data_IF_968898092956
#
_entry.id   IF_968898092956
#
_cell.length_a   1.000
_cell.length_b   1.000
_cell.length_c   1.000
_cell.angle_alpha   90.00
_cell.angle_beta   90.00
_cell.angle_gamma   90.00
#
_symmetry.space_group_name_H-M   'P 1'
#
loop_
_entity.id
_entity.type
_entity.pdbx_description
1 polymer ?
#
# COMPACT_ATOMS: atom_id res chain seq x y z
N UNK A 1 18.22 -13.24 -22.05
CA UNK A 1 18.60 -12.21 -20.63
C UNK A 1 17.41 -12.50 -20.41
N UNK A 2 16.69 -12.52 -18.94
CA UNK A 2 15.74 -12.27 -18.23
C UNK A 2 16.09 -11.00 -17.43
N UNK A 3 15.03 -10.39 -17.29
CA UNK A 3 15.18 -9.12 -16.80
C UNK A 3 14.07 -9.50 -15.33
N UNK A 4 14.29 -9.48 -14.24
CA UNK A 4 13.86 -9.40 -12.98
C UNK A 4 13.00 -8.00 -12.52
N UNK A 5 12.02 -8.57 -11.26
CA UNK A 5 11.41 -7.30 -10.73
C UNK A 5 12.11 -7.35 -9.53
N UNK A 6 12.24 -5.63 -9.71
CA UNK A 6 12.65 -5.41 -8.32
C UNK A 6 12.69 -4.14 -8.19
N UNK A 7 11.31 -3.16 -8.28
CA UNK A 7 10.89 -2.66 -7.66
C UNK A 7 9.69 -2.25 -8.12
N UNK A 8 8.30 -1.66 -6.86
CA UNK A 8 7.16 -1.59 -6.97
C UNK A 8 7.21 -0.14 -6.62
N UNK A 9 6.46 0.92 -7.25
CA UNK A 9 6.38 2.22 -7.58
C UNK A 9 4.96 2.93 -7.28
N UNK A 10 5.14 3.57 -6.24
CA UNK A 10 3.56 4.22 -5.99
C UNK A 10 3.77 5.74 -6.18
N UNK A 11 2.89 6.25 -6.95
CA UNK A 11 2.81 7.68 -7.10
C UNK A 11 2.08 8.58 -6.08
N UNK A 12 2.59 9.43 -5.52
CA UNK A 12 1.76 10.32 -4.64
C UNK A 12 1.82 11.16 -4.95
N UNK A 13 0.20 11.73 -4.51
CA UNK A 13 0.29 13.11 -4.28
C UNK A 13 0.58 13.99 -3.26
N UNK A 14 0.98 13.45 -1.96
CA UNK A 14 1.52 13.76 -0.42
C UNK A 14 2.20 12.68 0.12
N UNK A 15 3.20 13.07 0.11
CA UNK A 15 4.56 11.68 0.67
C UNK A 15 3.58 12.12 1.91
N UNK A 16 3.93 12.46 2.75
CA UNK A 16 3.89 12.56 4.27
C UNK A 16 2.33 11.94 4.38
N UNK A 17 1.11 12.22 3.80
CA UNK A 17 0.30 11.41 3.95
C UNK A 17 0.40 9.68 3.57
N UNK A 18 0.83 9.68 2.22
CA UNK A 18 0.75 8.35 2.12
C UNK A 18 2.18 7.30 2.93
N UNK A 19 3.23 7.73 3.08
CA UNK A 19 3.89 7.43 4.46
C UNK A 19 3.24 6.82 5.67
N UNK A 20 2.20 7.97 5.79
CA UNK A 20 1.70 7.45 7.56
C UNK A 20 1.05 6.65 7.24
N UNK A 21 -0.22 6.18 6.22
CA UNK A 21 -0.59 5.20 5.83
C UNK A 21 -0.03 3.80 5.69
N UNK A 22 1.52 4.05 5.31
CA UNK A 22 1.86 2.97 5.26
C UNK A 22 2.62 2.19 6.39
N UNK A 23 3.15 3.48 7.35
CA UNK A 23 3.42 3.21 8.55
C UNK A 23 2.51 2.24 9.40
N UNK A 24 1.30 2.67 9.79
CA UNK A 24 0.29 2.18 9.86
C UNK A 24 0.35 0.58 9.71
N UNK A 25 0.11 0.27 8.56
CA UNK A 25 0.44 -1.17 8.40
C UNK A 25 1.94 -2.12 8.47
N UNK A 26 2.65 -1.69 9.37
CA UNK A 26 4.09 -1.81 10.09
C UNK A 26 5.40 -1.69 9.20
N UNK A 27 5.35 -0.78 8.07
CA UNK A 27 6.38 -0.45 7.49
C UNK A 27 7.56 0.56 8.44
N UNK A 28 8.76 0.01 8.35
CA UNK A 28 9.68 0.93 8.63
C UNK A 28 10.24 2.08 8.07
N UNK A 29 9.29 3.30 7.89
CA UNK A 29 9.63 4.41 7.09
C UNK A 29 10.55 5.19 8.28
N UNK A 30 11.47 6.16 7.40
CA UNK A 30 12.10 7.18 8.54
C UNK A 30 11.63 8.15 8.52
N UNK A 31 10.84 9.16 10.35
CA UNK A 31 10.43 9.78 9.87
C UNK A 31 10.83 11.07 9.37
N UNK A 32 12.34 11.36 8.58
CA UNK A 32 12.15 12.81 8.01
C UNK A 32 12.40 12.16 6.58
N UNK A 33 11.61 11.04 5.78
CA UNK A 33 11.50 11.19 4.75
C UNK A 33 10.12 11.92 4.15
N UNK A 34 9.44 12.23 5.55
CA UNK A 34 8.00 12.84 4.75
C UNK A 34 8.00 13.90 3.72
N UNK A 35 9.39 14.68 3.80
CA UNK A 35 9.76 15.88 2.88
C UNK A 35 10.61 15.54 1.79
N UNK A 36 11.01 14.32 1.51
CA UNK A 36 11.40 13.40 0.67
C UNK A 36 10.49 13.39 -1.07
N UNK A 37 11.18 13.82 -2.26
CA UNK A 37 10.69 13.28 -3.61
C UNK A 37 10.70 12.18 -3.63
N UNK A 38 11.71 10.66 -2.98
CA UNK A 38 11.46 9.49 -3.48
C UNK A 38 11.92 9.42 -2.23
N UNK A 39 11.24 7.99 -1.68
CA UNK A 39 11.54 7.32 -0.67
C UNK A 39 11.56 5.89 -1.26
N UNK A 40 11.99 5.05 -0.63
CA UNK A 40 12.07 3.42 -0.56
C UNK A 40 12.55 2.46 0.32
N UNK A 41 12.30 1.61 0.88
CA UNK A 41 12.49 0.44 1.43
C UNK A 41 12.32 -0.78 0.82
N UNK A 42 13.49 -1.35 1.19
CA UNK A 42 13.82 -3.13 1.20
C UNK A 42 13.25 -4.05 2.21
N UNK A 43 12.33 -4.94 1.28
CA UNK A 43 11.53 -5.53 1.88
C UNK A 43 12.19 -7.01 2.04
N UNK A 44 11.87 -7.42 3.46
CA UNK A 44 12.42 -9.19 3.20
C UNK A 44 12.24 -10.08 1.93
N UNK A 45 13.31 -10.53 1.65
CA UNK A 45 13.69 -11.13 0.06
C UNK A 45 14.24 -9.96 -1.21
N UNK A 46 14.12 -8.71 -0.84
CA UNK A 46 14.88 -7.90 -1.71
C UNK A 46 14.36 -7.28 -2.68
N UNK A 47 13.28 -7.13 -2.78
CA UNK A 47 12.10 -6.26 -3.56
C UNK A 47 11.74 -4.92 -3.00
N UNK A 48 11.85 -4.13 -3.38
CA UNK A 48 12.05 -2.77 -2.59
C UNK A 48 10.38 -2.26 -3.34
N UNK A 49 10.09 -1.06 -2.48
CA UNK A 49 8.85 -0.66 -2.26
C UNK A 49 9.31 0.73 -2.35
N UNK A 50 8.95 1.56 -3.06
CA UNK A 50 8.95 2.74 -3.62
C UNK A 50 7.98 3.55 -3.46
N UNK A 51 8.07 5.24 -3.06
CA UNK A 51 7.21 5.93 -3.43
C UNK A 51 7.83 7.39 -3.84
N UNK A 52 6.98 8.03 -5.26
CA UNK A 52 7.66 9.26 -5.75
C UNK A 52 6.37 10.01 -5.64
N UNK A 53 7.00 11.46 -5.65
CA UNK A 53 5.56 12.37 -5.62
C UNK A 53 5.47 12.91 -7.07
N UNK A 54 4.71 13.02 -7.43
CA UNK A 54 4.15 13.41 -9.18
C UNK A 54 5.31 14.01 -9.93
N UNK A 55 5.57 15.22 -9.08
CA UNK A 55 6.71 15.80 -9.75
C UNK A 55 7.97 15.59 -10.12
N UNK A 56 8.21 14.28 -9.08
CA UNK A 56 9.77 13.26 -9.46
C UNK A 56 8.79 12.62 -10.98
N UNK A 57 7.75 12.11 -10.94
CA UNK A 57 7.32 11.36 -12.02
C UNK A 57 7.30 12.10 -13.71
N UNK A 58 6.81 13.06 -13.16
CA UNK A 58 6.68 14.27 -14.14
C UNK A 58 8.07 14.98 -14.96
N UNK A 59 9.02 14.58 -13.88
CA UNK A 59 10.40 14.66 -14.36
C UNK A 59 11.22 13.72 -15.16
N UNK A 60 10.63 12.64 -15.19
CA UNK A 60 10.99 11.47 -16.46
C UNK A 60 9.83 11.13 -17.73
N UNK A 61 8.65 11.62 -17.30
CA UNK A 61 7.35 11.21 -17.76
C UNK A 61 6.40 12.32 -17.98
N UNK A 62 7.17 13.36 -18.95
CA UNK A 62 6.33 14.33 -19.46
C UNK A 62 4.96 14.41 -19.94
N UNK A 63 3.83 15.02 -19.28
CA UNK A 63 2.69 14.90 -19.41
C UNK A 63 1.95 13.80 -18.62
N UNK A 64 2.45 12.82 -18.03
CA UNK A 64 1.50 11.84 -16.60
C UNK A 64 0.63 12.69 -16.06
N UNK A 65 -0.36 12.35 -15.86
CA UNK A 65 -1.32 12.95 -14.81
C UNK A 65 -1.95 11.62 -14.03
N UNK A 66 -2.44 11.73 -12.69
CA UNK A 66 -3.01 10.81 -12.25
C UNK A 66 -4.35 10.06 -13.16
N UNK A 67 -3.90 8.77 -13.00
CA UNK A 67 -5.04 8.12 -13.53
C UNK A 67 -6.59 8.61 -12.96
N UNK A 68 -7.26 8.35 -14.00
CA UNK A 68 -8.93 8.59 -13.70
C UNK A 68 -9.40 7.00 -13.59
N UNK A 69 -10.32 6.58 -13.15
CA UNK A 69 -11.04 5.16 -12.83
C UNK A 69 -10.38 4.39 -11.38
N UNK A 70 -11.31 3.41 -11.82
CA UNK A 70 -10.46 2.79 -10.52
C UNK A 70 -8.86 2.24 -10.57
N UNK A 71 -8.61 1.49 -9.61
CA UNK A 71 -7.15 0.79 -9.17
C UNK A 71 -6.79 -0.48 -10.61
N UNK A 72 -5.65 -0.76 -10.82
CA UNK A 72 -5.58 -2.34 -11.68
C UNK A 72 -4.43 -2.96 -11.19
N UNK A 73 -4.13 -2.26 -9.88
CA UNK A 73 -3.12 -2.91 -9.02
C UNK A 73 -3.33 -2.98 -7.87
N UNK A 74 -3.49 -4.28 -6.68
CA UNK A 74 -3.71 -4.05 -5.56
C UNK A 74 -2.24 -4.55 -4.56
N UNK A 75 -1.85 -4.21 -3.80
CA UNK A 75 -0.91 -4.27 -3.19
C UNK A 75 -1.33 -5.12 -1.32
N UNK A 76 -0.97 -6.54 -1.54
CA UNK A 76 -1.41 -7.07 -0.37
C UNK A 76 -0.92 -7.39 0.81
N UNK A 77 -0.79 -7.46 1.91
CA UNK A 77 -0.41 -7.32 3.11
C UNK A 77 -0.88 -8.20 4.08
N UNK A 78 -0.05 -9.25 4.26
CA UNK A 78 -0.71 -10.52 4.82
C UNK A 78 0.30 -9.92 6.61
N UNK A 79 -1.23 -10.53 7.38
CA UNK A 79 -1.90 -10.20 8.66
C UNK A 79 -1.09 -11.56 9.71
N UNK A 80 -0.75 -11.41 10.71
CA UNK A 80 -0.78 -12.48 11.82
C UNK A 80 -1.49 -13.50 11.70
N UNK A 81 -2.61 -13.30 11.76
CA UNK A 81 -4.03 -14.42 12.19
C UNK A 81 -5.57 -13.36 11.65
N UNK A 82 -6.29 -14.34 11.42
CA UNK A 82 -7.51 -13.50 10.84
C UNK A 82 -8.11 -12.64 11.85
N UNK A 83 -8.08 -12.41 13.67
CA UNK A 83 -8.55 -10.96 14.23
C UNK A 83 -7.51 -10.15 13.70
N UNK A 84 -6.08 -10.12 13.28
CA UNK A 84 -5.18 -9.40 12.81
C UNK A 84 -5.82 -8.37 11.80
N UNK A 85 -7.09 -9.24 10.80
CA UNK A 85 -6.94 -8.67 9.59
C UNK A 85 -8.39 -7.79 10.49
N UNK A 86 -8.86 -7.77 11.07
CA UNK A 86 -10.37 -7.21 11.79
C UNK A 86 -9.92 -5.65 12.17
N UNK A 87 -8.52 -6.50 13.01
CA UNK A 87 -7.63 -4.99 13.54
C UNK A 87 -7.26 -4.43 12.93
N UNK A 88 -6.27 -4.15 12.02
CA UNK A 88 -5.78 -3.53 11.26
C UNK A 88 -6.54 -2.93 10.14
N UNK A 89 -8.19 -3.28 9.68
CA UNK A 89 -8.87 -2.83 8.92
C UNK A 89 -9.50 -1.84 9.79
N UNK A 90 -10.12 -2.33 10.93
CA UNK A 90 -10.57 -1.06 12.16
C UNK A 90 -9.95 -0.07 12.92
N UNK A 91 -8.07 0.20 12.72
CA UNK A 91 -7.52 0.73 12.89
C UNK A 91 -7.33 1.83 11.68
N UNK A 92 -6.98 1.51 10.38
CA UNK A 92 -7.36 1.92 9.67
C UNK A 92 -8.75 3.03 9.02
N UNK A 93 -9.54 2.36 9.04
CA UNK A 93 -10.79 2.66 9.11
C UNK A 93 -11.00 4.78 10.39
N UNK A 94 -10.78 3.68 11.18
CA UNK A 94 -10.52 4.72 12.44
C UNK A 94 -9.72 6.26 12.17
N UNK A 95 -8.90 5.87 11.63
CA UNK A 95 -7.70 6.43 11.18
C UNK A 95 -8.26 7.54 10.21
N UNK A 96 -9.55 7.52 9.86
CA UNK A 96 -10.01 8.34 8.42
C UNK A 96 -9.95 7.41 6.74
N UNK A 97 -9.05 6.25 7.23
CA UNK A 97 -8.84 5.88 5.67
C UNK A 97 -10.37 5.33 4.80
N UNK A 98 -10.07 4.96 4.15
CA UNK A 98 -11.53 4.96 3.08
C UNK A 98 -11.56 2.53 3.38
N UNK A 99 -12.57 1.92 3.82
CA UNK A 99 -12.81 0.84 3.77
C UNK A 99 -13.16 1.05 2.62
N UNK A 100 -13.27 -0.25 1.66
CA UNK A 100 -13.71 -0.68 0.47
C UNK A 100 -14.36 -1.77 0.51
N UNK A 101 -13.97 -2.80 1.37
CA UNK A 101 -14.43 -4.15 2.02
C UNK A 101 -14.17 -4.06 3.34
N UNK A 102 -15.08 -4.23 3.93
CA UNK A 102 -14.92 -5.00 5.60
C UNK A 102 -14.61 -6.38 5.49
N UNK A 103 -13.91 -6.69 6.86
CA UNK A 103 -13.10 -8.09 7.09
C UNK A 103 -14.44 -8.98 6.70
N UNK A 104 -14.30 -10.02 5.83
CA UNK A 104 -15.25 -11.42 5.45
C UNK A 104 -14.45 -12.70 5.27
N UNK A 105 -14.77 -13.72 5.64
CA UNK A 105 -14.65 -14.72 5.37
C UNK A 105 -14.61 -15.23 3.77
N UNK A 106 -13.31 -15.20 2.57
CA UNK A 106 -13.46 -15.50 1.59
C UNK A 106 -13.26 -16.78 1.06
N UNK A 107 -14.02 -17.22 -0.17
CA UNK A 107 -14.16 -18.54 -0.77
C UNK A 107 -13.03 -19.45 -0.83
N UNK A 108 -11.55 -18.25 -1.14
CA UNK A 108 -10.70 -18.99 -1.71
C UNK A 108 -10.11 -19.05 -0.07
N UNK A 109 -10.30 -19.16 1.15
CA UNK A 109 -9.65 -19.59 2.37
C UNK A 109 -8.57 -18.69 3.12
N UNK A 110 -9.00 -17.56 3.11
CA UNK A 110 -8.82 -16.05 3.98
C UNK A 110 -9.76 -15.50 4.23
N UNK A 111 -9.15 -14.77 5.49
CA UNK A 111 -9.95 -13.68 5.97
C UNK A 111 -9.25 -12.01 5.44
N UNK A 112 -10.35 -11.80 4.70
CA UNK A 112 -9.89 -11.13 3.74
C UNK A 112 -10.68 -9.19 4.04
N UNK A 113 -9.63 -8.68 3.89
CA UNK A 113 -9.96 -6.86 3.60
C UNK A 113 -9.82 -6.04 2.63
N UNK A 114 -10.35 -4.98 2.56
CA UNK A 114 -9.91 -4.10 1.38
C UNK A 114 -9.95 -2.60 2.01
N UNK A 115 -9.05 -1.69 1.94
CA UNK A 115 -8.64 -0.26 2.10
C UNK A 115 -7.81 0.56 1.39
N UNK A 116 -8.54 1.56 1.18
CA UNK A 116 -8.01 2.67 -0.28
C UNK A 116 -6.58 3.67 0.64
N UNK A 117 -5.58 3.71 0.13
CA UNK A 117 -4.90 4.15 0.79
C UNK A 117 -4.68 5.78 0.15
N UNK A 118 -3.93 6.80 0.27
CA UNK A 118 -4.35 8.08 0.04
C UNK A 118 -4.93 8.60 -1.32
N UNK A 119 -4.32 8.02 -1.89
CA UNK A 119 -4.04 7.99 -3.55
C UNK A 119 -5.33 7.35 -3.93
N UNK A 120 -5.74 6.63 -3.29
CA UNK A 120 -6.64 5.31 -3.72
C UNK A 120 -6.65 3.75 -4.21
N UNK A 121 -5.02 3.79 -4.46
CA UNK A 121 -4.72 2.59 -4.68
C UNK A 121 -5.10 1.79 -3.66
N UNK A 122 -5.70 0.71 -4.16
CA UNK A 122 -6.32 -0.96 -3.05
C UNK A 122 -5.22 -1.38 -2.27
N UNK A 123 -5.22 -1.45 -1.12
CA UNK A 123 -4.59 -2.30 0.04
C UNK A 123 -5.69 -3.49 0.21
N UNK A 124 -4.90 -5.02 -0.06
CA UNK A 124 -5.73 -5.73 0.57
C UNK A 124 -5.19 -6.64 1.94
N UNK A 125 -5.49 -7.05 2.72
CA UNK A 125 -5.65 -7.22 4.09
C UNK A 125 -5.60 -8.82 4.24
N UNK A 126 -5.13 -9.74 4.04
CA UNK A 126 -5.60 -11.23 4.35
C UNK A 126 -4.67 -11.66 5.66
N UNK A 127 -5.44 -12.83 5.81
CA UNK A 127 -4.47 -14.11 6.41
C UNK A 127 -5.49 -15.19 6.51
N UNK A 128 -4.67 -16.50 6.18
CA UNK A 128 -5.22 -17.68 6.44
C UNK A 128 -6.21 -18.04 6.86
N UNK A 129 -7.51 -18.75 6.49
CA UNK A 129 -8.30 -19.36 7.55
C UNK A 129 -7.95 -20.44 7.76
N UNK A 130 -7.55 -20.57 9.28
CA UNK A 130 -6.61 -21.68 9.42
C UNK A 130 -7.40 -23.44 9.40
N UNK A 131 -6.55 -23.81 8.81
CA UNK A 131 -6.78 -24.69 9.06
C UNK A 131 -5.92 -25.81 9.49
#
# INVERSE_FOLDING_TARGET
MTSQLDLIGIVVADMAASLAFYRRLGLDLPAGADNEPHVEVTLPGGLRLAWDTEDVVRSFTPGWRPPAGGHRVALAFRCADAPAVDRAYADLVSAGYEGAAAPFDAPWGQRYAVVHDPDGNAVDLFSPLTG
#
